data_IF_105803501955
#
_entry.id   IF_105803501955
#
_cell.length_a   1.000
_cell.length_b   1.000
_cell.length_c   1.000
_cell.angle_alpha   90.00
_cell.angle_beta   90.00
_cell.angle_gamma   90.00
#
_symmetry.space_group_name_H-M   'P 1'
#
loop_
_entity.id
_entity.type
_entity.pdbx_description
1 polymer ?
#
# COMPACT_ATOMS: atom_id res chain seq x y z
N UNK A 1 -36.29 -26.19 -38.49
CA UNK A 1 -34.69 -26.09 -38.02
C UNK A 1 -35.08 -24.59 -37.74
N UNK A 2 -34.72 -23.89 -36.93
CA UNK A 2 -34.21 -22.41 -36.84
C UNK A 2 -33.34 -21.75 -37.13
N UNK A 3 -32.72 -21.53 -38.52
CA UNK A 3 -31.39 -20.81 -38.78
C UNK A 3 -31.22 -19.60 -38.20
N UNK A 4 -30.07 -19.37 -37.30
CA UNK A 4 -30.21 -18.48 -36.96
C UNK A 4 -29.83 -16.98 -37.84
N UNK A 5 -30.45 -16.08 -38.25
CA UNK A 5 -30.28 -14.95 -39.44
C UNK A 5 -28.57 -14.55 -39.06
N UNK A 6 -27.83 -14.73 -40.17
CA UNK A 6 -26.87 -13.78 -40.18
C UNK A 6 -26.42 -12.31 -39.58
N UNK A 7 -27.45 -11.57 -39.69
CA UNK A 7 -27.27 -10.31 -39.07
C UNK A 7 -27.73 -10.54 -37.67
N UNK A 8 -28.15 -11.42 -36.81
CA UNK A 8 -28.17 -11.62 -35.42
C UNK A 8 -26.65 -12.20 -34.78
N UNK A 9 -25.75 -12.80 -35.42
CA UNK A 9 -24.60 -13.02 -35.23
C UNK A 9 -23.76 -12.07 -35.67
N UNK A 10 -23.71 -11.22 -36.59
CA UNK A 10 -23.20 -9.66 -36.64
C UNK A 10 -23.65 -9.21 -35.61
N UNK A 11 -24.65 -8.70 -34.90
CA UNK A 11 -25.11 -8.05 -33.82
C UNK A 11 -24.40 -8.44 -32.52
N UNK A 12 -24.25 -10.00 -32.61
CA UNK A 12 -23.64 -10.44 -31.10
C UNK A 12 -22.32 -10.17 -31.43
N UNK A 13 -21.55 -10.11 -32.76
CA UNK A 13 -20.26 -10.04 -32.44
C UNK A 13 -20.04 -8.39 -32.05
N UNK A 14 -20.84 -7.72 -32.55
CA UNK A 14 -20.54 -6.08 -32.35
C UNK A 14 -20.82 -5.72 -30.78
N UNK A 15 -21.95 -6.62 -30.48
CA UNK A 15 -22.26 -6.63 -28.95
C UNK A 15 -21.53 -6.95 -27.72
N UNK A 16 -20.17 -7.70 -28.24
CA UNK A 16 -18.82 -7.83 -27.38
C UNK A 16 -18.50 -7.07 -26.97
N UNK A 17 -18.15 -7.06 -25.73
CA UNK A 17 -17.74 -5.60 -25.15
C UNK A 17 -16.12 -5.87 -25.97
N UNK A 18 -14.93 -4.66 -26.52
CA UNK A 18 -13.99 -4.91 -26.70
C UNK A 18 -13.53 -4.03 -25.07
N UNK A 19 -12.99 -5.76 -24.39
CA UNK A 19 -12.74 -5.57 -22.86
C UNK A 19 -11.30 -4.78 -23.23
N UNK A 20 -11.04 -3.48 -23.11
CA UNK A 20 -10.03 -2.50 -23.14
C UNK A 20 -9.00 -2.75 -22.02
N UNK A 21 -8.23 -3.33 -22.02
CA UNK A 21 -6.91 -4.13 -21.24
C UNK A 21 -6.71 -2.45 -20.63
N UNK A 22 -7.60 -1.66 -19.54
CA UNK A 22 -6.87 -0.66 -18.60
C UNK A 22 -5.81 -1.11 -17.69
N UNK A 23 -4.50 -0.78 -18.26
CA UNK A 23 -3.40 -0.38 -17.57
C UNK A 23 -3.49 0.77 -17.19
N UNK A 24 -2.88 0.87 -16.19
CA UNK A 24 -3.12 2.22 -15.28
C UNK A 24 -1.65 2.37 -15.02
N UNK A 25 -0.77 3.09 -14.90
CA UNK A 25 0.07 4.08 -14.42
C UNK A 25 0.17 4.99 -13.52
N UNK A 26 1.34 4.80 -12.36
CA UNK A 26 1.40 6.19 -11.47
C UNK A 26 2.91 6.60 -11.63
N UNK A 27 3.36 7.51 -11.89
CA UNK A 27 4.25 8.13 -12.13
C UNK A 27 4.58 9.20 -10.91
N UNK A 28 5.78 8.60 -9.82
CA UNK A 28 5.76 9.02 -8.49
C UNK A 28 7.39 9.61 -8.78
N UNK A 29 7.58 10.86 -8.09
CA UNK A 29 8.49 11.13 -7.89
C UNK A 29 9.62 11.75 -8.74
N UNK A 30 11.12 11.83 -8.82
CA UNK A 30 12.31 12.43 -9.28
C UNK A 30 12.14 11.69 -10.93
N UNK A 31 13.23 12.36 -11.66
CA UNK A 31 13.28 12.30 -13.07
C UNK A 31 15.26 11.83 -13.19
N UNK A 32 15.24 10.79 -13.74
CA UNK A 32 17.15 10.22 -13.90
C UNK A 32 17.32 11.07 -15.20
N UNK A 33 19.09 11.43 -15.35
CA UNK A 33 19.53 11.36 -16.57
C UNK A 33 19.43 10.28 -17.45
N UNK A 34 19.08 10.99 -18.86
CA UNK A 34 19.48 9.78 -19.86
C UNK A 34 21.23 9.49 -19.25
N UNK A 35 21.28 8.31 -20.44
CA UNK A 35 22.43 8.06 -20.15
C UNK A 35 23.59 7.70 -18.87
N UNK A 36 22.61 7.87 -17.68
CA UNK A 36 23.33 7.68 -16.54
C UNK A 36 23.38 6.03 -16.32
N UNK A 37 24.06 5.56 -15.29
CA UNK A 37 24.36 4.68 -14.70
C UNK A 37 23.31 3.68 -13.57
N UNK A 38 22.15 4.80 -13.42
CA UNK A 38 20.74 4.57 -12.63
C UNK A 38 20.32 4.29 -14.18
N UNK A 39 19.87 4.45 -15.35
CA UNK A 39 19.44 3.75 -16.68
C UNK A 39 19.68 2.38 -17.02
N UNK A 40 21.48 2.51 -17.07
CA UNK A 40 22.35 0.90 -17.40
C UNK A 40 21.62 0.04 -16.11
N UNK A 41 21.68 0.46 -14.56
CA UNK A 41 21.28 -0.40 -13.63
C UNK A 41 19.55 -0.87 -13.78
N UNK A 42 18.61 0.12 -14.37
CA UNK A 42 17.57 -0.19 -14.71
C UNK A 42 17.01 -1.34 -15.79
N UNK A 43 17.90 -0.87 -16.95
CA UNK A 43 17.51 -2.10 -18.13
C UNK A 43 18.53 -2.80 -17.41
N UNK A 44 19.37 -3.20 -16.96
CA UNK A 44 19.88 -4.92 -16.38
C UNK A 44 18.56 -5.28 -15.31
N UNK A 45 18.19 -4.25 -14.12
CA UNK A 45 16.87 -4.80 -13.76
C UNK A 45 15.73 -5.49 -14.39
N UNK A 46 15.30 -4.45 -15.65
CA UNK A 46 14.04 -5.09 -16.88
C UNK A 46 14.53 -6.15 -17.46
N UNK A 47 15.91 -7.05 -17.20
CA UNK A 47 16.34 -8.05 -17.97
C UNK A 47 16.28 -8.97 -17.51
N UNK A 48 16.53 -9.36 -15.93
CA UNK A 48 16.24 -10.53 -14.98
C UNK A 48 15.27 -10.13 -14.39
N UNK A 49 14.53 -9.00 -13.72
CA UNK A 49 13.44 -9.32 -13.16
C UNK A 49 12.13 -10.16 -13.44
N UNK A 50 11.89 -9.90 -14.92
CA UNK A 50 11.12 -11.06 -15.30
C UNK A 50 11.09 -12.88 -15.18
N UNK A 51 12.53 -13.20 -15.36
CA UNK A 51 12.56 -14.40 -15.29
C UNK A 51 12.81 -14.58 -13.77
N UNK A 52 13.15 -14.22 -12.57
CA UNK A 52 13.15 -14.02 -11.43
C UNK A 52 11.96 -14.38 -10.84
N UNK A 53 10.73 -13.56 -11.70
CA UNK A 53 9.19 -13.47 -10.92
C UNK A 53 9.10 -14.72 -11.71
N UNK A 54 9.24 -15.35 -13.20
CA UNK A 54 8.47 -16.37 -13.30
C UNK A 54 9.07 -17.70 -12.66
N UNK A 55 10.26 -17.57 -12.00
CA UNK A 55 10.94 -18.68 -11.58
C UNK A 55 10.51 -19.16 -9.94
N UNK A 56 9.86 -17.78 -9.30
CA UNK A 56 9.28 -18.18 -8.08
C UNK A 56 8.07 -18.36 -7.86
N UNK A 57 7.96 -19.61 -6.96
CA UNK A 57 6.88 -20.40 -6.56
C UNK A 57 5.69 -19.54 -6.50
N UNK A 58 5.93 -18.22 -5.89
CA UNK A 58 4.64 -17.23 -5.50
C UNK A 58 4.47 -16.76 -6.82
N UNK A 59 5.35 -16.68 -7.88
CA UNK A 59 5.13 -15.57 -8.55
C UNK A 59 5.32 -13.77 -8.39
N UNK A 60 6.14 -13.92 -7.69
CA UNK A 60 6.43 -12.58 -7.67
C UNK A 60 8.13 -12.73 -7.23
N UNK A 61 9.18 -11.38 -7.23
CA UNK A 61 10.16 -11.25 -7.31
C UNK A 61 10.50 -9.42 -6.65
N UNK A 62 11.45 -9.15 -5.95
CA UNK A 62 11.96 -8.08 -5.74
C UNK A 62 13.71 -7.85 -6.07
N UNK A 63 14.39 -7.02 -6.88
CA UNK A 63 15.51 -7.41 -7.08
C UNK A 63 15.80 -5.37 -7.45
N UNK A 64 16.79 -5.32 -6.68
CA UNK A 64 17.49 -4.37 -6.88
C UNK A 64 19.04 -4.28 -7.84
N UNK A 65 19.31 -3.39 -8.55
CA UNK A 65 20.61 -3.55 -9.25
C UNK A 65 21.32 -2.39 -9.24
N UNK A 66 22.70 -2.58 -9.16
CA UNK A 66 23.92 -1.15 -8.79
C UNK A 66 24.17 -1.19 -7.06
N UNK A 67 24.72 -0.10 -6.79
CA UNK A 67 25.17 0.44 -5.42
C UNK A 67 24.74 2.37 -5.57
N UNK A 68 24.47 2.75 -4.20
CA UNK A 68 23.78 4.17 -3.75
C UNK A 68 24.54 5.44 -4.62
N UNK A 69 24.26 6.15 -5.39
CA UNK A 69 23.07 6.49 -5.64
C UNK A 69 22.20 5.76 -6.56
N UNK A 70 22.92 5.15 -7.89
CA UNK A 70 22.26 4.67 -9.08
C UNK A 70 21.62 3.00 -8.51
N UNK A 71 21.15 2.91 -8.06
CA UNK A 71 20.65 1.44 -7.49
C UNK A 71 19.26 1.60 -7.84
N UNK A 72 18.57 1.30 -8.94
CA UNK A 72 17.07 1.14 -9.12
C UNK A 72 16.92 -0.56 -8.47
N UNK A 73 15.37 -0.61 -7.98
CA UNK A 73 15.22 -1.15 -7.51
C UNK A 73 13.21 -1.25 -7.91
N UNK A 74 13.07 -2.75 -8.13
CA UNK A 74 11.89 -2.89 -8.67
C UNK A 74 10.87 -4.33 -7.80
N UNK A 75 9.85 -4.12 -7.75
CA UNK A 75 9.48 -5.34 -7.47
C UNK A 75 7.82 -5.77 -8.28
N UNK A 76 7.42 -7.04 -8.41
CA UNK A 76 6.41 -8.00 -9.93
C UNK A 76 5.99 -9.18 -8.98
N UNK A 77 4.89 -8.61 -9.41
CA UNK A 77 4.00 -9.79 -8.64
C UNK A 77 3.00 -10.37 -10.04
N UNK A 78 2.67 -11.53 -10.10
CA UNK A 78 1.66 -11.74 -11.18
C UNK A 78 0.44 -12.45 -10.57
N UNK A 79 -0.46 -12.16 -11.01
CA UNK A 79 -1.71 -13.19 -10.65
C UNK A 79 -1.82 -14.58 -10.34
N UNK A 80 -2.63 -14.66 -9.34
CA UNK A 80 -3.01 -16.40 -9.83
C UNK A 80 -3.22 -16.77 -11.22
N UNK A 81 -3.19 -18.25 -11.28
CA UNK A 81 -3.45 -18.73 -12.63
C UNK A 81 -2.45 -18.47 -13.44
N UNK A 82 -1.47 -17.85 -13.77
CA UNK A 82 -0.72 -17.05 -15.04
C UNK A 82 0.48 -17.82 -14.68
N UNK A 83 0.44 -18.63 -16.21
CA UNK A 83 1.79 -19.35 -16.38
C UNK A 83 3.07 -18.63 -16.42
N UNK A 84 4.12 -19.78 -15.77
CA UNK A 84 5.35 -18.60 -15.93
C UNK A 84 5.99 -18.11 -16.95
N UNK A 85 5.87 -18.30 -17.98
CA UNK A 85 6.06 -17.24 -19.35
C UNK A 85 5.04 -16.56 -19.62
N UNK A 86 3.69 -16.81 -19.25
CA UNK A 86 2.95 -15.24 -19.18
C UNK A 86 3.43 -14.61 -18.56
N UNK A 87 2.99 -14.82 -17.43
CA UNK A 87 4.22 -14.17 -16.24
C UNK A 87 5.35 -13.08 -16.55
N UNK A 88 6.15 -13.87 -16.88
CA UNK A 88 7.71 -13.18 -17.70
C UNK A 88 7.46 -11.87 -18.76
N UNK A 89 6.69 -12.45 -19.79
CA UNK A 89 6.02 -11.62 -20.58
C UNK A 89 5.47 -10.56 -19.96
N UNK A 90 4.34 -10.50 -19.56
CA UNK A 90 3.77 -9.64 -18.48
C UNK A 90 4.81 -8.52 -18.18
N UNK A 91 5.49 -9.26 -17.10
CA UNK A 91 6.62 -8.10 -16.15
C UNK A 91 7.23 -7.32 -17.48
N UNK A 92 7.67 -7.99 -18.54
CA UNK A 92 8.61 -7.30 -19.21
C UNK A 92 8.17 -6.26 -20.37
N UNK A 93 6.66 -7.23 -20.42
CA UNK A 93 5.90 -5.40 -21.06
C UNK A 93 5.66 -4.13 -20.32
N UNK A 94 5.06 -4.69 -18.83
CA UNK A 94 5.22 -3.36 -18.03
C UNK A 94 6.12 -2.64 -18.10
N UNK A 95 7.39 -3.37 -17.91
CA UNK A 95 8.70 -2.37 -18.10
C UNK A 95 8.62 -1.25 -19.22
N UNK A 96 8.48 -1.80 -20.56
CA UNK A 96 8.64 -0.89 -21.60
C UNK A 96 7.03 -0.10 -21.82
N UNK A 97 6.07 -0.61 -20.97
CA UNK A 97 5.11 0.59 -20.80
C UNK A 97 5.14 1.60 -19.67
N UNK A 98 5.74 1.48 -18.39
CA UNK A 98 6.32 2.30 -17.99
C UNK A 98 7.10 3.34 -18.34
N UNK A 99 7.87 2.86 -19.18
CA UNK A 99 9.03 3.64 -19.49
C UNK A 99 8.21 4.49 -21.07
N UNK A 100 7.58 4.28 -21.17
CA UNK A 100 6.27 5.05 -22.15
C UNK A 100 5.40 6.05 -21.58
N UNK A 101 5.43 5.30 -20.64
CA UNK A 101 4.06 6.62 -19.46
C UNK A 101 4.96 7.43 -19.04
N UNK A 102 5.94 7.05 -18.24
CA UNK A 102 6.99 8.06 -17.50
C UNK A 102 8.24 7.49 -18.00
N UNK A 103 8.52 8.38 -18.86
CA UNK A 103 9.50 8.52 -19.45
C UNK A 103 10.61 9.06 -18.42
N UNK A 104 11.99 8.85 -18.04
CA UNK A 104 12.70 8.86 -17.43
C UNK A 104 12.54 8.77 -16.09
N UNK A 105 11.12 8.33 -15.61
CA UNK A 105 10.82 8.43 -14.21
C UNK A 105 11.36 7.34 -13.53
N UNK A 106 11.72 7.74 -12.09
CA UNK A 106 12.66 6.84 -10.85
C UNK A 106 11.45 5.64 -10.09
N UNK A 107 10.41 6.53 -9.80
CA UNK A 107 9.11 5.39 -9.56
C UNK A 107 8.11 5.34 -10.72
N UNK A 108 7.47 4.43 -10.47
CA UNK A 108 6.57 4.09 -11.32
C UNK A 108 5.50 3.06 -10.97
N UNK A 109 4.59 3.07 -11.46
CA UNK A 109 3.57 2.07 -10.65
C UNK A 109 2.75 1.52 -11.55
N UNK A 110 2.46 0.17 -12.41
CA UNK A 110 2.13 -0.43 -13.79
C UNK A 110 1.40 -1.54 -13.59
N UNK A 111 -0.22 -1.24 -13.26
CA UNK A 111 -1.14 -2.69 -13.12
C UNK A 111 -1.55 -3.08 -14.44
N UNK A 112 -1.16 -4.15 -14.67
CA UNK A 112 -1.68 -4.84 -15.98
C UNK A 112 -2.57 -6.10 -15.87
N UNK A 113 -3.09 -6.60 -16.88
CA UNK A 113 -4.25 -7.32 -16.52
C UNK A 113 -3.81 -8.97 -15.75
N UNK A 114 -2.12 -8.92 -15.97
CA UNK A 114 -1.56 -9.93 -15.48
C UNK A 114 -0.42 -10.38 -14.68
N UNK A 115 -0.25 -8.93 -14.58
CA UNK A 115 1.07 -8.74 -12.98
C UNK A 115 0.74 -6.99 -12.88
N UNK A 116 1.58 -6.81 -11.68
CA UNK A 116 2.18 -5.75 -11.23
C UNK A 116 3.25 -5.67 -11.08
N UNK A 117 3.87 -4.07 -11.69
CA UNK A 117 5.15 -3.40 -11.77
C UNK A 117 5.33 -2.21 -10.71
N UNK A 118 6.22 -2.18 -9.56
CA UNK A 118 6.75 -0.91 -9.27
C UNK A 118 7.90 -1.10 -9.51
N UNK A 119 7.97 0.05 -9.52
CA UNK A 119 9.92 0.76 -9.37
C UNK A 119 9.74 1.65 -8.22
N UNK A 120 11.10 1.41 -7.75
CA UNK A 120 11.49 2.26 -6.49
C UNK A 120 11.08 1.52 -5.08
N UNK A 121 12.11 1.58 -4.75
CA UNK A 121 11.74 1.03 -2.88
C UNK A 121 10.34 2.06 -2.40
N UNK A 122 9.29 1.54 -2.71
CA UNK A 122 8.19 1.22 -2.31
C UNK A 122 8.68 0.29 -1.27
N UNK A 123 8.70 1.13 0.42
CA UNK A 123 8.99 -0.08 1.24
C UNK A 123 8.20 -1.20 0.74
N UNK A 124 8.36 -2.82 0.76
CA UNK A 124 7.35 -3.89 0.82
C UNK A 124 6.80 -3.79 2.24
N UNK A 125 5.89 -2.54 2.60
CA UNK A 125 4.87 -2.36 3.86
C UNK A 125 3.42 -2.61 3.09
N UNK A 126 3.25 -2.71 1.83
CA UNK A 126 2.66 -3.42 1.33
C UNK A 126 2.45 -4.77 0.25
N UNK A 127 3.12 -5.36 1.56
CA UNK A 127 2.41 -6.25 2.18
C UNK A 127 0.96 -6.04 2.71
N UNK A 128 -0.01 -7.10 2.42
CA UNK A 128 -1.41 -6.68 2.86
C UNK A 128 -1.13 -6.77 4.67
N UNK A 129 -0.52 -5.34 5.26
CA UNK A 129 -0.86 -4.94 6.49
C UNK A 129 -2.15 -4.09 6.15
N UNK A 130 -3.49 -4.54 6.44
CA UNK A 130 -4.16 -4.12 6.77
C UNK A 130 -4.06 -2.56 7.12
N UNK A 131 -4.88 -1.57 6.87
CA UNK A 131 -5.17 -0.63 7.74
C UNK A 131 -5.37 -1.02 9.05
N UNK A 132 -4.77 -1.91 9.78
CA UNK A 132 -4.87 -2.27 11.05
C UNK A 132 -5.71 -0.96 11.87
N UNK A 133 -6.73 -1.71 12.24
CA UNK A 133 -8.02 -0.82 12.73
C UNK A 133 -7.27 -0.48 13.97
N UNK A 134 -5.90 -0.48 14.88
CA UNK A 134 -5.40 -0.26 15.71
C UNK A 134 -4.58 1.24 15.20
N UNK A 135 -4.27 1.39 13.87
CA UNK A 135 -3.78 2.76 13.42
C UNK A 135 -4.88 4.06 13.31
N UNK A 136 -6.06 3.25 12.86
CA UNK A 136 -6.93 4.35 12.88
C UNK A 136 -7.95 4.97 13.88
N UNK A 137 -8.00 3.94 14.80
CA UNK A 137 -8.43 3.80 16.48
C UNK A 137 -7.82 4.31 17.38
N UNK A 138 -5.70 3.91 17.08
CA UNK A 138 -4.96 4.40 18.06
C UNK A 138 -5.25 5.89 18.34
N UNK A 139 -5.77 7.11 17.73
CA UNK A 139 -5.56 8.38 18.17
C UNK A 139 -7.06 8.33 19.10
N UNK A 140 -7.91 7.80 18.20
CA UNK A 140 -9.52 8.01 19.47
C UNK A 140 -9.48 7.52 20.40
N UNK A 141 -8.85 6.31 20.82
CA UNK A 141 -8.70 5.40 21.89
C UNK A 141 -7.87 6.46 23.17
N UNK A 142 -6.72 6.96 22.96
CA UNK A 142 -5.94 7.65 23.70
C UNK A 142 -6.48 8.56 23.81
N UNK A 143 -6.93 9.55 22.74
CA UNK A 143 -8.08 10.75 23.61
C UNK A 143 -9.13 10.49 24.31
N UNK A 144 -9.39 9.48 23.85
CA UNK A 144 -10.70 9.01 25.38
C UNK A 144 -10.09 8.54 26.63
N UNK A 145 -9.12 7.55 26.64
CA UNK A 145 -7.99 6.99 28.25
C UNK A 145 -7.97 8.69 28.68
N UNK A 146 -7.08 9.51 28.31
CA UNK A 146 -6.86 10.88 28.51
C UNK A 146 -7.67 11.79 29.36
N UNK A 147 -8.89 11.72 28.53
CA UNK A 147 -10.30 12.49 29.30
C UNK A 147 -10.60 11.33 29.88
N UNK A 148 -10.96 10.21 29.89
CA UNK A 148 -11.38 9.86 31.34
C UNK A 148 -10.91 9.74 32.71
N UNK A 149 -9.16 9.29 32.25
CA UNK A 149 -8.37 9.96 33.58
C UNK A 149 -8.22 11.21 34.07
N UNK A 150 -8.50 12.43 32.87
CA UNK A 150 -8.80 13.52 34.19
C UNK A 150 -9.65 13.78 33.93
N UNK A 151 -10.48 12.86 34.09
CA UNK A 151 -12.40 13.38 34.96
C UNK A 151 -11.97 12.62 36.19
N UNK A 152 -11.46 11.28 35.75
CA UNK A 152 -11.42 10.49 37.34
C UNK A 152 -10.45 11.27 38.01
N UNK A 153 -9.94 12.07 37.76
CA UNK A 153 -8.20 12.77 38.71
C UNK A 153 -9.14 14.07 39.39
N UNK A 154 -10.05 14.92 38.53
CA UNK A 154 -10.95 15.80 39.09
C UNK A 154 -11.48 15.04 39.99
N UNK A 155 -12.40 13.72 40.03
CA UNK A 155 -13.25 13.49 41.17
C UNK A 155 -12.83 13.09 42.15
N UNK A 156 -11.53 12.51 42.27
CA UNK A 156 -10.57 11.76 42.86
C UNK A 156 -10.27 13.48 43.97
N UNK A 157 -10.02 14.18 43.15
CA UNK A 157 -9.70 15.82 44.16
C UNK A 157 -11.40 16.33 44.44
N UNK A 158 -12.42 16.27 43.87
CA UNK A 158 -13.68 16.92 44.55
C UNK A 158 -13.50 15.84 45.96
N UNK A 159 -13.86 14.58 45.50
CA UNK A 159 -13.80 13.78 47.12
C UNK A 159 -13.02 13.94 48.28
N UNK A 160 -11.52 13.91 47.63
CA UNK A 160 -10.44 14.54 48.61
C UNK A 160 -10.62 15.67 49.47
N UNK A 161 -11.28 16.64 48.98
CA UNK A 161 -10.98 18.31 49.20
C UNK A 161 -12.23 17.85 49.93
N UNK A 162 -13.89 17.41 49.84
CA UNK A 162 -14.77 16.95 50.67
C UNK A 162 -14.36 16.07 51.80
N UNK A 163 -13.16 15.18 51.56
CA UNK A 163 -12.81 14.57 53.04
C UNK A 163 -12.26 15.13 53.70
N UNK A 164 -11.45 16.40 53.51
CA UNK A 164 -10.75 17.19 53.75
C UNK A 164 -11.58 17.84 54.60
N UNK A 165 -12.24 19.04 53.89
CA UNK A 165 -13.74 19.43 54.56
C UNK A 165 -14.69 19.23 55.77
N UNK A 166 -14.69 17.44 55.47
CA UNK A 166 -15.38 16.88 56.80
C UNK A 166 -14.50 16.60 57.86
N UNK A 167 -13.12 15.91 57.65
CA UNK A 167 -12.38 15.84 58.95
C UNK A 167 -12.10 17.12 59.76
N UNK A 168 -11.66 18.25 58.82
CA UNK A 168 -11.65 19.35 59.89
C UNK A 168 -12.78 19.87 60.51
N UNK A 169 -13.86 19.69 59.92
CA UNK A 169 -15.13 20.18 60.82
C UNK A 169 -15.19 19.21 61.71
N UNK A 170 -14.54 17.70 61.73
CA UNK A 170 -14.78 16.72 63.06
C UNK A 170 -13.89 16.91 64.17
N UNK A 171 -12.47 17.73 63.51
CA UNK A 171 -11.27 18.08 64.45
C UNK A 171 -11.57 19.54 65.14
N UNK A 172 -12.70 20.23 64.63
CA UNK A 172 -13.06 21.50 65.60
C UNK A 172 -14.71 20.84 66.39
N UNK A 173 -14.43 19.34 66.58
CA UNK A 173 -15.11 19.29 68.37
C UNK A 173 -14.12 19.12 69.80
N UNK A 174 -13.95 19.97 70.19
CA UNK A 174 -13.66 20.48 71.58
C UNK A 174 -14.62 18.78 72.53
N UNK A 175 -14.02 17.92 72.86
CA UNK A 175 -14.74 17.59 74.24
C UNK A 175 -13.70 17.59 75.41
N UNK A 176 -14.62 19.08 75.68
CA UNK A 176 -14.84 19.51 77.52
C UNK A 176 -15.85 20.46 77.43
N UNK A 177 -16.92 20.83 78.47
CA UNK A 177 -16.86 20.31 79.78
C UNK A 177 -18.17 20.46 80.34
N UNK A 178 -19.30 19.48 80.95
CA UNK A 178 -19.72 19.61 82.02
C UNK A 178 -21.11 18.79 82.08
#
# INVERSE_FOLDING_TARGET
MHHPSPFLLLLLLAALPLVATATTFDCVGGVYKANSTYEANLRRLAAVLPAETAASQSLQATRGVGYWPNRPRASSQCYWGVSSSSCAACVAGAFREAERACPHGKKAAVFARNCTLSLADFPRALGFRTISWLDLLGPGLIFQAIGFAWLFFLLLQEWRDKRRASMMRCSSLPSEDQ
#
